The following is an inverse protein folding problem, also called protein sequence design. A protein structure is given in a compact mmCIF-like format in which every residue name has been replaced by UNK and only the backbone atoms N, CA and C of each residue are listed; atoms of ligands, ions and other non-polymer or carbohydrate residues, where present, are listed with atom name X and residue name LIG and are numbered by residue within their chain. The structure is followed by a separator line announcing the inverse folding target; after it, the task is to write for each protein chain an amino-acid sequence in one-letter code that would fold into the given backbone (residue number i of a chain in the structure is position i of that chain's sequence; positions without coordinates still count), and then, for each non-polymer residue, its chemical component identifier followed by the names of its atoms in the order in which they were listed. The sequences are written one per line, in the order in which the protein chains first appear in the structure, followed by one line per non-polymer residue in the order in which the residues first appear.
data_IF_599176298465
#
_entry.id   IF_599176298465
#
_cell.length_a   1.000
_cell.length_b   1.000
_cell.length_c   1.000
_cell.angle_alpha   90.00
_cell.angle_beta   90.00
_cell.angle_gamma   90.00
#
_symmetry.space_group_name_H-M   'P 1'
#
loop_
_entity.id
_entity.type
_entity.pdbx_description
1 polymer ?
#
# COMPACT_ATOMS: atom_id res chain seq x y z
N UNK A 1 18.75 13.68 7.25
CA UNK A 1 17.47 13.24 7.39
C UNK A 1 15.99 13.49 6.32
N UNK A 2 16.06 14.90 6.42
CA UNK A 2 15.12 15.09 5.26
C UNK A 2 15.22 14.62 3.91
N UNK A 3 16.68 14.56 3.33
CA UNK A 3 17.00 13.70 1.94
C UNK A 3 16.19 12.23 1.89
N UNK A 4 16.43 11.60 3.29
CA UNK A 4 15.93 10.33 2.94
C UNK A 4 14.29 10.23 2.82
N UNK A 5 13.33 11.22 3.83
CA UNK A 5 11.98 11.21 4.25
C UNK A 5 11.22 11.72 2.35
N UNK A 6 11.97 12.58 1.82
CA UNK A 6 11.93 12.92 0.66
C UNK A 6 12.13 12.04 -0.93
N UNK A 7 13.29 10.95 -0.87
CA UNK A 7 13.69 9.98 -1.15
C UNK A 7 12.05 8.92 -1.04
N UNK A 8 11.79 8.61 -0.15
CA UNK A 8 10.88 7.31 0.36
C UNK A 8 9.76 8.11 0.08
N UNK A 9 9.15 9.19 0.84
CA UNK A 9 7.97 9.77 -0.48
C UNK A 9 7.60 10.04 -1.70
N UNK A 10 8.74 9.99 -2.60
CA UNK A 10 9.17 9.96 -4.03
C UNK A 10 9.14 8.56 -4.22
N UNK A 11 9.20 7.99 -3.66
CA UNK A 11 9.82 6.16 -4.09
C UNK A 11 8.29 5.66 -3.69
N UNK A 12 7.20 6.03 -2.39
CA UNK A 12 6.11 5.35 -2.30
C UNK A 12 5.22 6.13 -4.00
N UNK A 13 5.13 7.39 -3.96
CA UNK A 13 4.32 7.84 -4.92
C UNK A 13 4.40 7.17 -6.61
N UNK A 14 6.06 7.01 -6.56
CA UNK A 14 6.04 5.79 -8.43
C UNK A 14 5.70 4.31 -8.07
N UNK A 15 6.11 4.13 -6.49
CA UNK A 15 5.19 2.20 -6.79
C UNK A 15 3.93 2.52 -6.65
N UNK A 16 2.78 3.40 -5.88
CA UNK A 16 1.80 3.11 -6.06
C UNK A 16 1.06 3.65 -7.62
N UNK A 17 2.04 4.34 -8.46
CA UNK A 17 1.60 4.80 -9.69
C UNK A 17 2.01 3.51 -10.75
N UNK A 18 2.55 2.64 -10.42
CA UNK A 18 3.34 1.04 -11.01
C UNK A 18 1.75 0.42 -10.16
N UNK A 19 2.10 0.07 -9.28
CA UNK A 19 0.53 -0.51 -8.73
C UNK A 19 -0.96 -0.10 -9.56
N UNK A 20 -1.12 1.11 -9.34
CA UNK A 20 -2.62 1.43 -10.21
C UNK A 20 -1.71 0.53 -12.03
N UNK A 21 -0.97 1.19 -12.42
CA UNK A 21 -0.72 0.37 -13.96
C UNK A 21 -1.31 -1.16 -13.74
N UNK A 22 -0.61 -2.00 -13.11
CA UNK A 22 -0.58 -3.51 -12.55
C UNK A 22 -1.96 -3.29 -12.70
N UNK A 23 -2.64 -2.89 -11.42
CA UNK A 23 -4.04 -3.24 -11.32
C UNK A 23 -5.29 -3.43 -12.21
N UNK A 24 -4.69 -2.07 -13.31
CA UNK A 24 -5.36 -1.88 -14.61
C UNK A 24 -5.10 -3.15 -15.30
N UNK A 25 -4.21 -3.46 -15.44
CA UNK A 25 -3.54 -4.63 -16.00
C UNK A 25 -4.80 -6.01 -15.70
N UNK A 26 -4.71 -6.12 -14.05
CA UNK A 26 -5.00 -7.50 -13.72
C UNK A 26 -6.75 -7.29 -14.30
N UNK A 27 -7.71 -6.64 -14.08
CA UNK A 27 -8.72 -6.16 -14.41
C UNK A 27 -9.27 -6.39 -15.63
N UNK A 28 -8.13 -5.50 -16.82
CA UNK A 28 -8.33 -6.47 -18.14
C UNK A 28 -8.00 -7.93 -18.55
N UNK A 29 -6.97 -8.58 -17.58
CA UNK A 29 -7.30 -10.08 -17.65
C UNK A 29 -8.44 -10.35 -17.26
N UNK A 30 -8.81 -9.78 -16.19
CA UNK A 30 -9.96 -11.10 -15.51
C UNK A 30 -11.04 -10.24 -16.42
N UNK A 31 -11.15 -9.29 -16.43
CA UNK A 31 -12.82 -9.00 -17.40
C UNK A 31 -12.49 -9.68 -18.80
N UNK A 32 -11.36 -9.98 -19.66
CA UNK A 32 -10.94 -10.76 -20.79
C UNK A 32 -11.20 -12.22 -20.45
N UNK A 33 -10.98 -12.57 -19.45
CA UNK A 33 -11.59 -13.82 -18.72
C UNK A 33 -12.66 -14.01 -19.00
N UNK A 34 -13.23 -13.57 -18.72
CA UNK A 34 -15.12 -13.27 -17.95
C UNK A 34 -15.27 -13.10 -19.42
N UNK A 35 -15.06 -12.36 -20.53
CA UNK A 35 -15.42 -12.81 -21.83
C UNK A 35 -15.20 -14.22 -22.85
N UNK A 36 -14.61 -14.95 -21.93
CA UNK A 36 -13.86 -16.32 -22.29
C UNK A 36 -13.53 -16.10 -23.82
N UNK A 37 -12.41 -14.84 -23.21
CA UNK A 37 -11.15 -14.92 -24.40
C UNK A 37 -9.67 -15.12 -23.68
N UNK A 38 -9.17 -16.29 -24.56
CA UNK A 38 -7.81 -17.25 -24.46
C UNK A 38 -7.04 -16.10 -24.31
N UNK A 39 -6.15 -15.47 -22.89
CA UNK A 39 -4.80 -14.58 -23.11
C UNK A 39 -3.93 -15.48 -22.94
N UNK A 40 -3.05 -14.81 -23.48
CA UNK A 40 -1.28 -15.45 -23.62
C UNK A 40 -1.01 -15.91 -21.68
N UNK A 41 -0.43 -17.11 -22.11
CA UNK A 41 -0.63 -17.76 -20.64
C UNK A 41 0.94 -16.79 -20.04
N UNK A 42 2.16 -16.55 -20.73
CA UNK A 42 2.76 -15.80 -21.00
C UNK A 42 2.69 -14.76 -20.16
N UNK A 43 1.53 -13.72 -21.14
CA UNK A 43 1.29 -12.85 -21.09
C UNK A 43 0.38 -12.40 -19.68
N UNK A 44 -0.18 -12.77 -19.25
CA UNK A 44 -0.55 -12.96 -17.62
C UNK A 44 0.49 -13.68 -16.60
N UNK A 45 1.02 -14.32 -16.76
CA UNK A 45 2.29 -14.54 -16.04
C UNK A 45 3.08 -13.08 -15.69
N UNK A 46 3.51 -12.78 -16.86
CA UNK A 46 4.60 -11.71 -16.82
C UNK A 46 3.56 -9.96 -15.91
N UNK A 47 2.17 -9.73 -15.85
CA UNK A 47 1.41 -9.00 -15.11
C UNK A 47 1.22 -9.58 -13.62
N UNK A 48 0.97 -11.07 -13.29
CA UNK A 48 1.63 -11.37 -11.93
C UNK A 48 2.99 -11.36 -11.10
N UNK A 49 3.18 -11.47 -11.90
CA UNK A 49 5.35 -11.69 -11.17
C UNK A 49 5.29 -9.83 -11.24
N UNK A 50 4.97 -9.18 -12.33
CA UNK A 50 5.30 -7.49 -11.75
C UNK A 50 4.25 -7.09 -10.52
N UNK A 51 3.25 -7.51 -10.42
CA UNK A 51 2.10 -6.81 -9.37
C UNK A 51 2.83 -7.63 -8.28
N UNK A 52 3.27 -9.03 -7.83
CA UNK A 52 4.19 -9.38 -7.06
C UNK A 52 5.70 -8.64 -6.58
N UNK A 53 5.92 -8.37 -7.59
CA UNK A 53 7.24 -7.17 -7.41
C UNK A 53 6.71 -6.14 -6.49
N UNK A 54 5.53 -5.80 -7.16
CA UNK A 54 5.23 -4.00 -6.16
C UNK A 54 4.57 -4.20 -5.19
N UNK A 55 4.18 -5.35 -4.47
CA UNK A 55 3.90 -5.84 -3.04
C UNK A 55 5.05 -5.71 -2.43
N UNK A 56 6.18 -6.22 -2.78
CA UNK A 56 7.47 -6.44 -2.29
C UNK A 56 7.88 -5.22 -2.23
N UNK A 57 8.06 -4.24 -3.33
CA UNK A 57 8.48 -3.15 -3.16
C UNK A 57 7.46 -1.76 -1.90
N UNK A 58 6.44 -2.20 -2.15
CA UNK A 58 5.37 -1.57 -1.43
C UNK A 58 6.05 -1.60 0.39
N UNK A 59 6.22 -3.02 0.64
CA UNK A 59 6.45 -3.75 1.76
C UNK A 59 7.70 -3.34 2.55
N UNK A 60 8.50 -2.87 1.67
CA UNK A 60 9.66 -2.28 1.61
C UNK A 60 9.58 -1.00 2.06
N UNK A 61 9.21 0.14 1.61
CA UNK A 61 8.83 1.26 1.54
C UNK A 61 8.20 1.95 2.86
N UNK A 62 6.74 0.76 2.90
CA UNK A 62 6.16 1.09 4.11
C UNK A 62 6.84 0.78 5.24
N UNK A 63 7.26 -0.04 5.29
CA UNK A 63 8.32 -0.29 6.38
C UNK A 63 9.77 0.44 6.83
N UNK A 64 9.95 1.15 5.76
CA UNK A 64 10.93 2.32 5.66
C UNK A 64 10.16 3.71 6.42
N UNK A 65 9.04 3.83 6.00
CA UNK A 65 8.29 5.20 6.53
C UNK A 65 8.14 5.25 7.90
N UNK A 66 7.39 3.75 8.11
CA UNK A 66 7.25 3.64 9.74
C UNK A 66 8.62 3.96 10.11
N UNK A 67 9.54 3.20 10.07
CA UNK A 67 11.18 3.27 10.74
C UNK A 67 11.50 4.70 10.62
N UNK A 68 11.51 5.87 9.90
CA UNK A 68 11.32 7.24 9.86
C UNK A 68 10.07 7.84 10.61
N UNK A 69 9.10 7.50 10.75
CA UNK A 69 8.05 8.54 11.45
C UNK A 69 7.94 7.87 12.56
N UNK A 70 7.97 6.53 12.92
CA UNK A 70 7.64 6.17 14.19
C UNK A 70 8.82 5.59 15.32
N UNK A 71 9.55 5.40 14.58
CA UNK A 71 10.84 4.80 15.39
C UNK A 71 11.99 6.94 16.02
N UNK A 72 12.12 6.72 14.65
CA UNK A 72 13.05 8.48 14.63
C UNK A 72 12.31 9.33 14.93
N UNK A 73 11.57 9.58 14.34
CA UNK A 73 10.60 11.03 14.85
C UNK A 73 9.80 11.30 15.59
N UNK A 74 9.17 9.99 16.10
CA UNK A 74 8.01 10.10 17.36
C UNK A 74 8.80 9.82 18.87
N UNK A 75 9.72 9.48 18.97
CA UNK A 75 10.57 9.19 19.93
C UNK A 75 9.56 8.31 21.19
N UNK A 76 8.82 7.30 20.38
CA UNK A 76 8.64 5.69 21.36
C UNK A 76 7.72 6.02 22.65
N UNK A 77 7.96 7.30 23.47
CA UNK A 77 7.04 7.81 25.06
C UNK A 77 6.19 7.53 25.47
N UNK A 78 5.21 8.25 24.21
CA UNK A 78 3.83 8.46 24.45
C UNK A 78 2.68 7.77 23.80
N UNK A 79 3.26 6.85 22.87
CA UNK A 79 2.47 5.99 22.26
C UNK A 79 2.25 4.73 21.30
N UNK A 80 2.76 3.68 22.44
CA UNK A 80 3.24 2.28 22.55
C UNK A 80 2.17 1.54 21.25
N UNK A 81 0.89 1.43 21.87
CA UNK A 81 -0.36 1.33 21.41
C UNK A 81 -0.01 1.49 19.63
N UNK A 82 0.16 2.21 19.00
CA UNK A 82 -0.20 2.68 17.91
C UNK A 82 1.22 2.05 17.12
N UNK A 83 2.73 2.24 17.59
CA UNK A 83 3.91 2.06 17.23
C UNK A 83 3.60 0.65 16.89
N UNK A 84 2.71 -0.44 17.91
CA UNK A 84 2.92 -1.91 17.60
C UNK A 84 1.97 -2.29 16.95
N UNK A 85 0.74 -1.53 16.67
CA UNK A 85 -0.01 -2.23 15.12
C UNK A 85 0.52 -1.37 13.97
N UNK A 86 1.47 -0.12 13.62
CA UNK A 86 2.01 -0.38 12.81
C UNK A 86 3.22 -0.85 12.53
N UNK A 87 3.67 -1.44 13.41
CA UNK A 87 4.95 -2.26 13.49
C UNK A 87 4.06 -3.84 12.82
N UNK A 88 3.27 -4.42 13.71
CA UNK A 88 2.40 -5.56 13.30
C UNK A 88 2.02 -5.74 11.70
N UNK A 89 1.43 -4.56 11.47
CA UNK A 89 1.11 -4.45 9.89
C UNK A 89 2.20 -4.31 9.01
N UNK A 90 3.42 -4.34 9.18
CA UNK A 90 4.65 -4.35 8.81
C UNK A 90 4.80 -5.56 8.43
N UNK A 91 5.04 -6.28 9.22
CA UNK A 91 5.33 -7.52 9.54
C UNK A 91 4.11 -8.61 8.52
N UNK A 92 3.23 -8.16 8.30
CA UNK A 92 2.06 -8.99 7.47
C UNK A 92 1.95 -8.22 6.19
N UNK A 93 2.64 -7.42 5.88
CA UNK A 93 2.83 -6.42 4.52
C UNK A 93 3.61 -7.02 3.50
N UNK A 94 5.27 -7.79 4.59
CA UNK A 94 6.26 -8.13 4.15
C UNK A 94 5.47 -9.92 3.92
N UNK A 95 4.83 -10.50 4.76
CA UNK A 95 3.78 -12.12 4.96
C UNK A 95 3.32 -12.07 3.30
N UNK A 96 2.30 -11.45 3.61
CA UNK A 96 1.80 -10.80 2.42
C UNK A 96 2.01 -10.80 1.05
N UNK A 97 2.80 -9.73 0.80
CA UNK A 97 3.89 -10.03 -0.66
C UNK A 97 4.65 -10.72 -0.71
N UNK A 98 5.50 -11.89 0.49
CA UNK A 98 6.53 -13.21 0.25
C UNK A 98 5.40 -14.12 -0.44
N UNK A 99 4.00 -14.35 0.26
CA UNK A 99 2.80 -15.70 -0.20
C UNK A 99 2.58 -15.12 -1.48
N UNK A 100 1.86 -14.09 -1.84
CA UNK A 100 1.59 -13.87 -3.11
C UNK A 100 2.41 -13.80 -4.07
N UNK A 101 3.95 -13.55 -3.85
CA UNK A 101 5.02 -13.72 -5.30
C UNK A 101 5.45 -15.18 -4.75
N UNK A 102 5.24 -16.07 -4.12
CA UNK A 102 5.09 -17.49 -4.16
C UNK A 102 3.85 -18.03 -5.15
N UNK A 103 3.07 -17.24 -5.34
CA UNK A 103 1.97 -17.42 -5.60
C UNK A 103 1.75 -17.05 -7.00
N UNK A 104 2.50 -16.22 -7.26
CA UNK A 104 2.82 -15.51 -8.82
C UNK A 104 3.69 -16.78 -9.41
N UNK A 105 4.79 -17.08 -8.99
CA UNK A 105 5.63 -18.04 -9.40
C UNK A 105 5.03 -19.20 -9.81
N UNK A 106 3.77 -20.05 -8.90
CA UNK A 106 3.48 -21.12 -8.94
C UNK A 106 2.27 -21.04 -10.01
N UNK A 107 1.85 -20.11 -10.55
CA UNK A 107 0.75 -19.37 -11.26
C UNK A 107 1.55 -20.30 -12.51
N UNK A 108 2.61 -20.17 -13.01
CA UNK A 108 3.22 -20.45 -14.27
C UNK A 108 2.44 -22.36 -14.95
N UNK A 109 3.08 -22.83 -13.90
CA UNK A 109 2.64 -23.95 -13.47
C UNK A 109 1.21 -25.02 -13.18
N UNK A 110 0.32 -25.41 -14.13
CA UNK A 110 -0.95 -25.98 -13.81
C UNK A 110 -0.89 -27.09 -12.96
N UNK A 111 0.41 -27.96 -12.50
CA UNK A 111 0.26 -28.51 -11.56
C UNK A 111 -0.02 -28.43 -9.87
N UNK A 112 0.50 -26.83 -9.78
CA UNK A 112 0.73 -26.56 -8.52
C UNK A 112 -0.79 -25.63 -7.98
N UNK A 113 -1.87 -26.03 -8.54
CA UNK A 113 -3.03 -25.02 -8.32
C UNK A 113 -2.95 -25.27 -7.13
N UNK A 114 -3.31 -26.37 -6.33
CA UNK A 114 -3.74 -26.03 -5.14
C UNK A 114 -2.48 -25.32 -3.83
N UNK A 115 -1.46 -25.45 -4.40
CA UNK A 115 -0.17 -24.77 -3.55
C UNK A 115 -0.57 -23.01 -3.85
N UNK A 116 -0.95 -23.31 -4.92
CA UNK A 116 -0.86 -21.43 -5.56
C UNK A 116 -2.69 -20.65 -4.88
N UNK A 117 -3.73 -21.97 -4.49
CA UNK A 117 -5.17 -21.41 -4.13
C UNK A 117 -4.41 -20.93 -2.96
N UNK A 118 -3.82 -22.44 -1.78
CA UNK A 118 -3.06 -21.88 -0.78
C UNK A 118 -2.25 -20.79 -0.14
N UNK A 119 -1.10 -20.51 -1.09
CA UNK A 119 -0.38 -19.17 -1.17
C UNK A 119 -1.13 -18.18 -0.99
N UNK A 120 -2.35 -18.14 -2.25
CA UNK A 120 -2.88 -16.62 -2.53
C UNK A 120 -4.13 -16.11 -1.24
N UNK A 121 -4.59 -17.33 -0.51
CA UNK A 121 -5.48 -17.71 0.21
C UNK A 121 -4.48 -16.75 1.74
N UNK A 122 -3.24 -17.86 2.21
CA UNK A 122 -2.40 -17.33 2.94
C UNK A 122 -2.00 -15.74 2.92
N UNK A 123 -1.64 -15.25 1.52
CA UNK A 123 -1.14 -13.68 0.95
C UNK A 123 -2.25 -12.64 1.76
N UNK A 124 -3.68 -12.75 1.30
CA UNK A 124 -4.87 -12.38 1.28
C UNK A 124 -5.45 -11.96 2.39
N UNK A 125 -4.93 -13.60 3.33
CA UNK A 125 -5.05 -13.01 4.58
C UNK A 125 -4.18 -12.53 5.61
N UNK A 126 -3.01 -12.37 5.05
CA UNK A 126 -1.80 -11.48 5.77
C UNK A 126 -2.25 -9.81 5.56
N UNK A 127 -2.12 -9.65 4.56
CA UNK A 127 -2.69 -8.10 3.88
C UNK A 127 -4.16 -7.90 4.44
N UNK A 128 -5.04 -8.86 5.02
CA UNK A 128 -6.43 -8.41 5.86
C UNK A 128 -5.81 -8.06 7.08
N UNK A 129 -5.37 -8.52 7.26
CA UNK A 129 -4.69 -8.50 8.99
C UNK A 129 -3.83 -7.20 8.82
N UNK A 130 -2.93 -7.25 7.99
CA UNK A 130 -2.32 -5.44 7.79
C UNK A 130 -2.96 -4.24 7.97
N UNK A 131 -3.97 -4.75 7.20
CA UNK A 131 -5.21 -3.14 6.56
C UNK A 131 -5.68 -3.26 8.28
N UNK A 132 -6.50 -3.95 8.87
CA UNK A 132 -7.15 -3.90 9.95
C UNK A 132 -6.29 -3.07 11.20
N UNK A 133 -4.42 -3.74 10.90
CA UNK A 133 -3.88 -2.70 12.33
C UNK A 133 -3.69 -1.61 11.65
N UNK A 134 -3.11 -1.59 10.38
CA UNK A 134 -2.80 -0.37 9.79
C UNK A 134 -4.22 0.71 10.11
N UNK A 135 -5.44 0.75 10.00
CA UNK A 135 -6.38 1.43 10.36
C UNK A 135 -6.62 1.34 11.61
N UNK A 136 -5.96 0.49 12.35
CA UNK A 136 -6.26 0.79 14.11
C UNK A 136 -5.19 1.81 14.66
N UNK A 137 -4.18 1.70 14.17
CA UNK A 137 -3.03 2.65 14.48
C UNK A 137 -3.36 4.23 13.86
N UNK A 138 -4.07 4.35 12.99
CA UNK A 138 -4.42 5.73 12.19
C UNK A 138 -6.25 5.95 12.93
N UNK A 139 -6.96 5.11 13.49
CA UNK A 139 -8.16 6.00 14.40
C UNK A 139 -7.25 5.79 15.86
N UNK A 140 -6.40 5.56 16.13
CA UNK A 140 -5.83 5.59 17.52
C UNK A 140 -4.90 7.24 17.15
N UNK A 141 -4.47 7.35 16.20
CA UNK A 141 -3.59 8.67 15.88
C UNK A 141 -4.44 10.03 15.90
N UNK A 142 -5.96 9.59 15.54
CA UNK A 142 -6.67 10.91 15.06
C UNK A 142 -7.42 10.96 16.03
N UNK A 143 -8.39 10.14 16.65
CA UNK A 143 -8.79 10.68 18.29
C UNK A 143 -7.96 11.42 19.52
N UNK A 144 -6.69 10.78 18.87
CA UNK A 144 -5.73 11.71 20.01
C UNK A 144 -5.27 13.25 19.57
N UNK A 145 -5.08 13.44 18.23
CA UNK A 145 -4.45 14.61 17.44
C UNK A 145 -5.94 15.61 17.19
N UNK A 146 -7.01 15.41 17.90
CA UNK A 146 -8.42 16.42 17.55
C UNK A 146 -8.06 17.77 17.39
N UNK A 147 -6.90 18.50 17.75
CA UNK A 147 -6.43 19.57 18.23
C UNK A 147 -5.47 20.61 17.05
N UNK A 148 -6.69 20.71 15.56
CA UNK A 148 -5.81 22.38 14.98
C UNK A 148 -5.86 21.74 13.68
N UNK A 149 -5.37 20.61 12.90
CA UNK A 149 -5.10 20.78 11.17
C UNK A 149 -5.90 19.29 10.29
N UNK A 150 -6.61 20.17 9.42
CA UNK A 150 -7.09 19.00 8.34
C UNK A 150 -7.55 17.54 8.67
N UNK A 151 -9.19 17.77 8.66
CA UNK A 151 -10.11 16.86 8.49
C UNK A 151 -10.51 16.13 7.23
N UNK A 152 -9.69 17.07 6.39
CA UNK A 152 -10.29 16.25 4.87
C UNK A 152 -9.08 15.18 4.57
N UNK A 153 -7.73 15.21 5.03
CA UNK A 153 -6.58 14.39 4.78
C UNK A 153 -6.76 13.03 5.51
N UNK A 154 -7.53 13.04 6.82
CA UNK A 154 -7.56 12.33 7.95
C UNK A 154 -8.56 11.33 7.25
N UNK A 155 -9.74 11.47 6.75
CA UNK A 155 -10.99 10.84 6.21
C UNK A 155 -10.28 9.78 4.92
N UNK A 156 -9.37 10.82 3.68
CA UNK A 156 -9.22 9.64 3.21
C UNK A 156 -8.10 8.62 3.60
N UNK A 157 -7.25 9.04 4.76
CA UNK A 157 -6.47 7.53 5.06
C UNK A 157 -7.34 6.42 5.55
N UNK A 158 -8.59 6.86 6.18
CA UNK A 158 -9.75 5.56 6.92
C UNK A 158 -9.92 5.14 5.74
N UNK A 159 -10.70 5.94 4.69
CA UNK A 159 -11.24 5.16 3.51
C UNK A 159 -10.48 4.26 2.61
N UNK A 160 -9.11 4.98 2.38
CA UNK A 160 -8.19 3.52 1.59
C UNK A 160 -8.10 2.65 2.34
N UNK A 161 -7.84 2.26 3.79
CA UNK A 161 -7.60 1.16 4.49
C UNK A 161 -8.96 0.48 4.16
N UNK A 162 -9.79 1.34 5.02
CA UNK A 162 -11.67 0.70 4.84
C UNK A 162 -11.45 -0.02 3.75
N UNK A 163 -10.96 0.52 2.27
CA UNK A 163 -11.21 -0.15 0.67
C UNK A 163 -10.70 -1.39 1.02
N UNK A 164 -9.13 -1.25 1.02
CA UNK A 164 -8.38 -2.57 1.27
C UNK A 164 -9.01 -3.41 2.20
N UNK A 165 -9.48 -3.24 3.27
CA UNK A 165 -10.25 -4.54 3.88
C UNK A 165 -11.18 -5.35 3.10
N UNK A 166 -11.83 -4.14 2.12
CA UNK A 166 -13.43 -4.49 1.92
C UNK A 166 -12.38 -5.26 0.41
N UNK A 167 -11.69 -5.00 -0.51
CA UNK A 167 -11.38 -5.40 -1.24
C UNK A 167 -10.44 -6.71 -0.48
N UNK A 168 -9.61 -6.93 0.35
CA UNK A 168 -9.01 -8.27 0.84
C UNK A 168 -10.23 -9.45 1.24
N UNK A 169 -11.57 -9.24 1.82
CA UNK A 169 -12.33 -9.55 2.01
C UNK A 169 -13.54 -10.14 0.70
N UNK A 170 -13.70 -9.46 -0.09
CA UNK A 170 -13.85 -9.75 -1.61
C UNK A 170 -13.39 -11.05 -2.27
N UNK A 171 -11.94 -10.42 -2.10
CA UNK A 171 -10.51 -11.33 -2.75
C UNK A 171 -10.93 -12.69 -1.72
N UNK A 172 -11.16 -12.79 -0.59
CA UNK A 172 -11.17 -13.82 0.15
C UNK A 172 -12.46 -14.75 -0.16
N UNK A 173 -13.16 -14.05 -0.44
CA UNK A 173 -14.71 -14.55 -0.53
C UNK A 173 -14.24 -15.84 -1.73
N UNK A 174 -14.27 -14.66 -2.91
CA UNK A 174 -13.94 -15.37 -4.36
C UNK A 174 -13.09 -16.53 -4.27
N UNK A 175 -11.52 -16.56 -3.60
CA UNK A 175 -11.19 -17.60 -3.05
C UNK A 175 -11.36 -18.90 -2.94
N UNK A 176 -12.28 -18.37 -1.55
CA UNK A 176 -12.82 -19.65 -0.58
C UNK A 176 -13.88 -20.36 -1.93
N UNK A 177 -14.45 -19.53 -2.49
CA UNK A 177 -15.71 -20.03 -3.60
C UNK A 177 -15.11 -20.97 -4.96
N UNK A 178 -13.61 -20.52 -5.15
CA UNK A 178 -12.60 -20.78 -6.37
C UNK A 178 -12.24 -22.41 -6.40
N UNK A 179 -11.89 -22.29 -4.44
CA UNK A 179 -11.77 -23.66 -3.93
C UNK A 179 -12.86 -24.40 -3.72
N UNK A 180 -14.01 -23.48 -3.29
CA UNK A 180 -15.63 -25.01 -3.21
C UNK A 180 -15.70 -25.66 -4.62
N UNK A 181 -15.82 -25.10 -5.67
CA UNK A 181 -15.89 -25.24 -6.90
C UNK A 181 -14.71 -26.34 -7.71
N UNK A 182 -13.39 -26.10 -7.35
CA UNK A 182 -12.70 -26.76 -7.46
C UNK A 182 -13.39 -28.45 -6.65
N UNK A 183 -13.39 -28.51 -5.53
CA UNK A 183 -13.20 -29.95 -4.86
C UNK A 183 -14.87 -30.37 -5.51
N UNK A 184 -15.96 -29.83 -6.18
CA UNK A 184 -16.95 -30.04 -6.32
C UNK A 184 -17.00 -30.68 -7.85
N UNK A 185 -15.91 -30.36 -8.30
CA UNK A 185 -15.33 -30.88 -10.05
C UNK A 185 -15.73 -29.95 -10.62
N UNK A 186 -16.48 -28.50 -10.26
CA UNK A 186 -17.00 -27.46 -11.21
C UNK A 186 -15.84 -26.68 -11.49
N UNK A 187 -16.29 -26.40 -12.70
CA UNK A 187 -15.11 -25.23 -13.09
C UNK A 187 -14.64 -24.14 -11.89
N UNK A 188 -13.32 -23.78 -11.72
CA UNK A 188 -12.77 -23.09 -10.94
C UNK A 188 -13.03 -21.48 -11.20
N UNK A 189 -13.13 -21.39 -12.98
CA UNK A 189 -13.53 -19.90 -13.51
C UNK A 189 -15.52 -19.92 -13.39
N UNK A 190 -15.86 -20.34 -12.15
CA UNK A 190 -17.12 -19.84 -12.17
C UNK A 190 -17.51 -18.73 -12.20
N UNK A 191 -18.39 -17.99 -13.98
CA UNK A 191 -19.12 -16.54 -13.60
C UNK A 191 -19.10 -15.98 -12.66
N UNK A 192 -19.34 -16.51 -10.68
CA UNK A 192 -19.41 -15.82 -9.92
C UNK A 192 -17.99 -15.75 -9.28
N UNK A 193 -17.07 -16.39 -9.42
CA UNK A 193 -15.57 -16.22 -9.18
C UNK A 193 -14.72 -14.81 -9.72
N UNK A 194 -15.07 -14.95 -11.28
CA UNK A 194 -14.53 -13.59 -12.20
C UNK A 194 -15.12 -12.49 -11.37
N UNK A 195 -16.69 -12.41 -11.54
CA UNK A 195 -17.09 -11.32 -11.05
C UNK A 195 -16.93 -10.40 -9.82
N UNK A 196 -16.78 -11.33 -8.74
CA UNK A 196 -16.07 -11.26 -7.37
C UNK A 196 -14.29 -11.08 -7.66
N UNK A 197 -13.49 -11.35 -8.03
CA UNK A 197 -12.61 -10.75 -8.72
C UNK A 197 -12.40 -9.36 -9.14
N UNK A 198 -13.40 -9.40 -10.69
CA UNK A 198 -13.75 -7.94 -11.08
C UNK A 198 -14.21 -7.09 -10.52
N UNK A 199 -14.72 -7.40 -9.23
CA UNK A 199 -15.25 -6.06 -8.46
C UNK A 199 -14.32 -5.67 -7.25
N UNK A 200 -13.70 -6.97 -6.63
CA UNK A 200 -11.88 -6.96 -5.75
C UNK A 200 -11.64 -5.74 -6.41
N UNK A 201 -10.84 -6.23 -7.90
CA UNK A 201 -9.98 -5.28 -8.39
C UNK A 201 -10.86 -4.11 -8.91
N UNK A 202 -11.96 -3.39 -9.04
CA UNK A 202 -12.02 -2.33 -8.81
C UNK A 202 -11.83 -1.33 -7.81
N UNK A 203 -12.30 -2.27 -6.29
CA UNK A 203 -12.10 -1.62 -4.98
C UNK A 203 -10.93 -1.42 -4.85
N UNK A 204 -9.76 -1.97 -5.27
CA UNK A 204 -8.46 -1.99 -5.38
C UNK A 204 -7.73 -1.04 -5.99
N UNK A 205 -8.34 -0.89 -6.88
CA UNK A 205 -7.85 0.64 -7.98
C UNK A 205 -8.36 1.70 -7.38
N UNK A 206 -9.42 1.86 -6.80
CA UNK A 206 -9.80 3.42 -6.24
C UNK A 206 -8.91 3.29 -5.45
N UNK A 207 -8.86 2.20 -4.21
CA UNK A 207 -8.00 2.33 -3.03
C UNK A 207 -6.35 2.99 -3.21
N UNK A 208 -5.84 2.20 -4.43
CA UNK A 208 -4.87 3.05 -4.94
C UNK A 208 -4.87 4.49 -5.43
N UNK A 209 -5.83 4.85 -6.01
CA UNK A 209 -6.12 6.16 -6.36
C UNK A 209 -6.13 7.03 -5.01
N UNK A 210 -6.98 6.64 -3.86
CA UNK A 210 -6.88 7.40 -2.45
C UNK A 210 -5.51 7.78 -2.10
N UNK A 211 -4.83 6.04 -2.15
CA UNK A 211 -3.49 6.37 -1.17
C UNK A 211 -2.61 7.22 -2.21
N UNK A 212 -2.51 7.38 -3.94
CA UNK A 212 -2.00 8.16 -4.34
C UNK A 212 -2.01 9.63 -4.41
N UNK A 213 -3.45 10.14 -4.10
CA UNK A 213 -4.08 11.84 -3.69
C UNK A 213 -3.09 11.68 -2.23
N UNK A 214 -3.04 11.10 -1.53
CA UNK A 214 -2.49 10.57 -0.21
C UNK A 214 -0.94 10.99 0.08
N UNK A 215 -0.32 10.66 -0.72
CA UNK A 215 0.90 10.92 -1.04
C UNK A 215 1.94 11.81 -1.76
N UNK A 216 0.99 12.50 -2.57
CA UNK A 216 0.83 13.43 -3.47
C UNK A 216 0.77 14.89 -1.96
N UNK A 217 -0.31 14.99 -1.51
CA UNK A 217 -0.72 15.78 -0.89
C UNK A 217 0.15 15.90 0.41
N UNK A 218 1.09 14.71 0.90
CA UNK A 218 2.09 14.71 1.74
C UNK A 218 3.01 15.16 1.30
N UNK A 219 3.77 14.83 -0.08
CA UNK A 219 4.78 15.39 -0.27
C UNK A 219 4.81 16.99 -1.10
N UNK A 220 3.95 17.01 -1.42
CA UNK A 220 3.12 18.91 -1.07
C UNK A 220 3.61 19.67 0.06
N UNK A 221 2.85 19.22 1.03
CA UNK A 221 3.42 19.53 2.32
C UNK A 221 4.47 19.63 3.06
N UNK A 222 5.09 18.74 2.15
CA UNK A 222 6.76 18.56 2.76
C UNK A 222 7.48 19.36 2.09
N UNK A 223 7.18 19.70 0.67
CA UNK A 223 7.78 20.29 -0.46
C UNK A 223 8.01 22.16 0.32
N UNK A 224 6.64 22.32 1.01
CA UNK A 224 6.29 23.74 1.27
C UNK A 224 7.28 23.78 2.51
N UNK A 225 7.18 22.60 3.71
CA UNK A 225 7.86 22.89 5.16
C UNK A 225 9.28 22.82 4.55
N UNK A 226 10.13 22.07 3.53
CA UNK A 226 11.55 22.41 3.58
C UNK A 226 11.70 23.55 2.79
N UNK A 227 10.81 23.94 1.93
CA UNK A 227 11.38 25.73 1.35
C UNK A 227 11.15 26.54 1.81
N UNK A 228 10.05 26.54 3.36
CA UNK A 228 9.95 27.67 4.08
C UNK A 228 11.57 27.49 5.39
N UNK A 229 11.59 26.31 5.82
CA UNK A 229 12.66 26.17 6.62
C UNK A 229 13.81 27.09 5.88
N UNK A 230 14.19 26.55 4.61
CA UNK A 230 15.19 26.78 3.77
C UNK A 230 15.44 28.00 3.53
N UNK A 231 14.49 29.18 3.57
CA UNK A 231 14.44 30.45 3.71
C UNK A 231 14.62 30.83 5.02
N UNK A 232 13.81 30.66 5.88
CA UNK A 232 14.38 31.16 7.32
C UNK A 232 15.83 30.97 7.73
N UNK A 233 16.88 29.76 7.09
CA UNK A 233 18.03 29.89 7.36
C UNK A 233 18.72 30.52 6.62
N UNK A 234 18.15 30.54 5.24
CA UNK A 234 19.14 31.65 4.61
C UNK A 234 19.20 33.13 5.03
N UNK A 235 17.85 33.85 5.49
CA UNK A 235 17.71 34.98 6.36
C UNK A 235 18.30 34.88 8.13
N UNK A 236 18.31 33.96 8.89
CA UNK A 236 19.43 33.59 9.79
C UNK A 236 20.87 34.21 9.99
N UNK A 237 21.31 33.16 8.19
CA UNK A 237 22.52 33.54 8.15
C UNK A 237 22.60 34.95 7.56
N UNK A 238 22.11 35.80 6.59
CA UNK A 238 22.51 37.09 6.20
C UNK A 238 22.58 37.93 7.61
N UNK A 239 21.33 38.07 8.29
CA UNK A 239 21.44 38.59 9.77
C UNK A 239 22.21 38.25 10.49
N UNK A 240 23.40 37.53 10.63
CA UNK A 240 24.15 37.03 11.85
C UNK A 240 25.74 37.75 11.01
N UNK A 241 25.55 37.53 9.53
CA UNK A 241 26.62 38.19 9.11
C UNK A 241 26.69 39.75 8.69
N UNK A 242 25.42 39.86 8.96
CA UNK A 242 25.06 41.85 9.10
C UNK A 242 25.27 42.13 10.14
N UNK A 243 25.09 41.70 11.22
CA UNK A 243 25.33 41.60 12.18
C UNK A 243 26.75 42.14 13.01
N UNK A 244 27.56 41.22 12.37
CA UNK A 244 28.81 41.09 12.48
C UNK A 244 30.12 41.81 11.98
N UNK A 245 29.31 42.33 10.34
CA UNK A 245 29.83 43.57 9.83
C UNK A 245 29.81 44.85 10.57
N UNK A 246 28.91 45.37 11.89
CA UNK A 246 28.48 46.37 12.10
C UNK A 246 29.05 46.24 13.34
N UNK A 247 29.26 45.33 14.12
CA UNK A 247 30.25 45.62 15.65
C UNK A 247 31.57 45.74 15.74
N UNK A 248 32.27 45.33 14.01
CA UNK A 248 33.92 45.77 13.72
C UNK A 248 33.65 46.79 13.13
N UNK A 249 33.04 47.89 13.00
CA UNK A 249 33.14 49.39 12.65
C UNK A 249 32.99 49.99 14.10
#
# INVERSE_FOLDING_TARGET
MYSSIIRTLYWGYWANIIYIIGMIGYLIIDTISYMYISLNTIFSFIIYLLLAIVFVIDAILYTIDWYMYAVKLRKNKDQPIQYQSEFLACIFQHLGSIFYFIGAILAFNKIYLIKKLLFNLLGIFSFLIESIFTLLGWIILFRRKLSKTNCSLQNIYIWAHTLNIIANLIYLCATILAYYFYRNDKMMNSTIVLVLQIFGDIVYLIDAYLYHECWQRDKEEFDVVTEQQSLNKFYLEKFVHQSKTNENK
#
